data_IF_687685133484
#
_entry.id   IF_687685133484
#
_cell.length_a   1.000
_cell.length_b   1.000
_cell.length_c   1.000
_cell.angle_alpha   90.00
_cell.angle_beta   90.00
_cell.angle_gamma   90.00
#
_symmetry.space_group_name_H-M   'P 1'
#
loop_
_entity.id
_entity.type
_entity.pdbx_description
1 polymer ?
#
# COMPACT_ATOMS: atom_id res chain seq x y z
N UNK A 1 6.98 8.10 4.55
CA UNK A 1 5.74 8.92 4.72
C UNK A 1 4.92 8.86 4.71
N UNK A 2 4.12 7.94 4.01
CA UNK A 2 2.93 7.58 3.70
C UNK A 2 2.36 7.07 5.18
N UNK A 3 2.82 6.20 6.14
CA UNK A 3 2.19 5.63 7.52
C UNK A 3 2.58 6.48 8.50
N UNK A 4 3.24 7.73 8.38
CA UNK A 4 2.97 8.86 9.23
C UNK A 4 2.07 9.66 9.14
N UNK A 5 1.79 9.91 7.57
CA UNK A 5 0.21 10.76 7.04
C UNK A 5 -0.91 10.07 8.09
N UNK A 6 -1.45 9.08 7.84
CA UNK A 6 -2.31 8.07 8.13
C UNK A 6 -2.27 8.47 9.74
N UNK A 7 -0.90 8.23 10.33
CA UNK A 7 -0.91 8.56 11.71
C UNK A 7 -1.42 9.91 12.14
N UNK A 8 -0.90 10.80 11.54
CA UNK A 8 -1.13 12.40 11.96
C UNK A 8 -2.62 12.27 11.78
N UNK A 9 -3.33 11.80 11.04
CA UNK A 9 -4.75 12.27 10.13
C UNK A 9 -5.89 11.56 11.38
N UNK A 10 -5.21 10.61 11.83
CA UNK A 10 -5.91 9.52 12.49
C UNK A 10 -5.94 10.47 14.07
N UNK A 11 -4.29 10.75 14.88
CA UNK A 11 -4.39 11.49 15.84
C UNK A 11 -5.17 12.88 15.95
N UNK A 12 -5.41 13.59 14.73
CA UNK A 12 -6.05 15.16 14.67
C UNK A 12 -6.97 15.46 13.87
N UNK A 13 -7.85 14.28 13.33
CA UNK A 13 -9.51 14.39 13.32
C UNK A 13 -9.88 13.80 14.12
N UNK A 14 -11.23 13.88 14.42
CA UNK A 14 -12.48 13.43 15.17
C UNK A 14 -12.71 12.47 14.56
N UNK A 15 -13.19 11.55 15.07
CA UNK A 15 -13.40 10.03 14.45
C UNK A 15 -14.45 9.86 13.53
N UNK A 16 -16.00 10.90 13.43
CA UNK A 16 -16.66 11.42 12.20
C UNK A 16 -15.81 11.79 11.24
N UNK A 17 -14.69 12.70 10.92
CA UNK A 17 -14.34 13.02 9.55
C UNK A 17 -13.12 12.58 9.51
N UNK A 18 -12.63 11.41 10.01
CA UNK A 18 -10.96 10.54 9.49
C UNK A 18 -11.85 9.79 8.15
N UNK A 19 -12.69 8.96 8.32
CA UNK A 19 -13.26 8.76 7.19
C UNK A 19 -13.15 9.27 5.58
N UNK A 20 -13.54 10.89 5.87
CA UNK A 20 -13.20 12.27 4.53
C UNK A 20 -11.85 12.39 4.74
N UNK A 21 -11.13 12.61 5.43
CA UNK A 21 -9.77 12.84 5.50
C UNK A 21 -8.85 11.29 5.03
N UNK A 22 -9.17 10.38 4.94
CA UNK A 22 -8.40 9.24 4.35
C UNK A 22 -8.95 9.37 3.15
N UNK A 23 -10.19 10.26 2.85
CA UNK A 23 -10.93 9.68 1.14
C UNK A 23 -9.50 10.51 0.74
N UNK A 24 -9.65 12.06 1.05
CA UNK A 24 -9.15 12.85 0.60
C UNK A 24 -7.71 12.40 0.00
N UNK A 25 -7.02 11.68 1.38
CA UNK A 25 -5.72 11.01 1.36
C UNK A 25 -5.11 10.51 -0.13
N UNK A 26 -6.52 9.26 -0.11
CA UNK A 26 -6.79 8.37 -1.26
C UNK A 26 -6.82 8.98 -2.88
N UNK A 27 -7.55 10.05 -2.83
CA UNK A 27 -7.40 11.42 -4.62
C UNK A 27 -6.81 11.39 -4.57
N UNK A 28 -5.49 12.31 -3.73
CA UNK A 28 -4.25 12.84 -3.75
C UNK A 28 -3.08 12.10 -4.35
N UNK A 29 -3.20 10.29 -3.38
CA UNK A 29 -2.41 9.73 -4.03
C UNK A 29 -2.77 9.22 -5.63
N UNK A 30 -4.38 9.04 -5.95
CA UNK A 30 -4.55 8.91 -7.49
C UNK A 30 -3.75 9.78 -8.62
N UNK A 31 -4.49 10.89 -8.30
CA UNK A 31 -4.01 12.18 -8.60
C UNK A 31 -2.21 12.28 -8.99
N UNK A 32 -2.00 11.90 -7.42
CA UNK A 32 -0.17 12.69 -8.04
C UNK A 32 0.26 11.01 -8.93
N UNK A 33 -0.84 10.12 -8.91
CA UNK A 33 -0.01 8.74 -9.90
C UNK A 33 0.08 9.31 -11.01
N UNK A 34 -1.39 9.38 -11.42
CA UNK A 34 -1.34 10.18 -13.14
C UNK A 34 -0.77 11.49 -13.45
N UNK A 35 -0.67 12.52 -12.52
CA UNK A 35 0.19 13.06 -12.93
C UNK A 35 1.34 13.29 -13.07
N UNK A 36 2.74 11.84 -11.76
CA UNK A 36 3.72 12.05 -12.04
C UNK A 36 4.22 11.23 -13.35
N UNK A 37 3.44 10.01 -13.92
CA UNK A 37 3.63 9.93 -15.04
C UNK A 37 3.77 10.58 -16.30
N UNK A 38 2.53 11.50 -16.38
CA UNK A 38 2.50 12.45 -17.63
C UNK A 38 3.79 13.53 -17.53
N UNK A 39 3.58 13.91 -16.17
CA UNK A 39 4.70 15.06 -15.80
C UNK A 39 5.99 14.78 -15.74
N UNK A 40 6.32 13.52 -15.26
CA UNK A 40 7.77 12.98 -15.65
C UNK A 40 8.07 12.70 -16.97
N UNK A 41 7.04 12.24 -17.81
CA UNK A 41 7.14 11.91 -19.07
C UNK A 41 7.48 13.30 -20.27
N UNK A 42 6.80 14.22 -19.65
CA UNK A 42 6.71 15.74 -20.63
C UNK A 42 8.74 16.40 -19.85
N UNK A 43 8.45 16.07 -18.43
CA UNK A 43 9.93 17.01 -18.01
C UNK A 43 11.00 16.18 -19.06
N UNK A 44 11.00 15.23 -19.00
CA UNK A 44 12.27 13.83 -19.91
C UNK A 44 12.17 14.35 -21.52
N UNK A 45 10.68 14.57 -22.06
CA UNK A 45 10.70 14.90 -23.24
C UNK A 45 11.17 16.35 -22.88
N UNK A 46 10.89 16.93 -22.85
CA UNK A 46 10.98 18.47 -22.18
C UNK A 46 12.61 19.28 -22.60
N UNK A 47 13.30 18.29 -21.94
CA UNK A 47 14.91 18.62 -21.73
C UNK A 47 15.25 19.62 -20.96
N UNK A 48 14.28 20.30 -19.86
CA UNK A 48 14.57 21.41 -19.39
C UNK A 48 16.41 21.68 -18.90
N UNK A 49 17.12 22.41 -19.45
CA UNK A 49 18.19 22.75 -18.93
C UNK A 49 19.08 22.03 -19.32
N UNK A 50 19.08 21.07 -20.36
CA UNK A 50 19.92 19.75 -20.61
C UNK A 50 20.00 18.32 -19.67
N UNK A 51 19.55 18.46 -19.05
CA UNK A 51 18.82 17.48 -17.62
C UNK A 51 18.57 16.24 -18.12
N UNK A 52 17.42 16.53 -18.64
CA UNK A 52 17.01 14.91 -19.11
C UNK A 52 16.51 14.25 -18.02
N UNK A 53 16.52 12.92 -17.33
CA UNK A 53 15.70 12.49 -16.55
C UNK A 53 16.10 12.66 -15.39
N UNK A 54 17.45 13.76 -14.85
CA UNK A 54 17.85 14.03 -13.77
C UNK A 54 16.43 15.30 -13.40
N UNK A 55 15.81 16.24 -14.30
CA UNK A 55 15.13 17.11 -14.32
C UNK A 55 14.31 16.60 -13.04
N UNK A 56 13.53 15.02 -13.59
CA UNK A 56 12.34 14.67 -11.96
C UNK A 56 12.50 14.47 -10.85
N UNK A 57 14.15 13.99 -10.83
CA UNK A 57 14.40 14.51 -9.44
C UNK A 57 14.99 15.55 -8.34
N UNK A 58 15.51 16.59 -9.48
CA UNK A 58 15.38 18.07 -8.95
C UNK A 58 14.04 18.45 -8.67
N UNK A 59 12.84 18.03 -9.16
CA UNK A 59 11.49 18.79 -9.25
C UNK A 59 10.89 18.25 -7.67
N UNK A 60 11.46 17.41 -7.96
CA UNK A 60 11.06 17.07 -5.67
C UNK A 60 11.60 17.47 -5.21
N UNK A 61 12.51 18.46 -5.34
CA UNK A 61 13.74 18.94 -4.19
C UNK A 61 12.26 20.13 -3.64
N UNK A 62 11.91 20.88 -4.92
CA UNK A 62 11.36 22.46 -4.00
C UNK A 62 9.84 21.92 -3.77
N UNK A 63 9.39 20.92 -4.09
CA UNK A 63 7.80 20.09 -3.69
C UNK A 63 8.31 19.99 -2.32
N UNK A 64 9.13 19.10 -2.19
CA UNK A 64 9.70 18.56 -0.83
C UNK A 64 9.49 19.39 0.22
N UNK A 65 10.38 20.29 0.12
CA UNK A 65 11.19 21.81 0.87
C UNK A 65 9.40 22.41 1.15
N UNK A 66 8.73 22.37 0.41
CA UNK A 66 7.49 23.37 0.26
C UNK A 66 6.45 22.36 1.50
N UNK A 67 6.63 20.90 1.41
CA UNK A 67 6.28 20.28 2.07
C UNK A 67 6.37 20.22 3.59
N UNK A 68 7.29 20.11 3.86
CA UNK A 68 8.49 20.39 4.74
C UNK A 68 7.69 21.50 5.58
N UNK A 69 8.32 23.04 5.04
CA UNK A 69 7.51 23.94 5.64
C UNK A 69 6.05 24.01 5.57
N UNK A 70 5.17 23.32 4.92
CA UNK A 70 3.86 23.16 5.42
C UNK A 70 3.73 22.61 6.37
N UNK A 71 4.34 21.63 6.55
CA UNK A 71 4.27 20.29 8.01
C UNK A 71 4.82 21.20 9.06
N UNK A 72 5.74 21.85 8.69
CA UNK A 72 6.40 22.33 9.81
C UNK A 72 5.40 23.98 10.49
N UNK A 73 4.81 24.67 9.85
CA UNK A 73 3.77 25.88 10.39
C UNK A 73 2.54 25.36 10.74
N UNK A 74 1.59 24.28 10.19
CA UNK A 74 0.44 23.67 10.05
C UNK A 74 0.87 22.78 10.94
N UNK A 75 1.40 21.74 11.38
CA UNK A 75 1.73 20.51 12.47
C UNK A 75 1.49 21.35 14.05
N UNK A 76 1.09 21.53 14.99
CA UNK A 76 0.80 21.46 15.78
C UNK A 76 2.15 20.75 16.60
N UNK A 77 3.07 21.67 17.50
CA UNK A 77 4.22 20.81 18.03
C UNK A 77 3.60 20.51 19.15
N UNK A 78 2.72 19.09 19.02
CA UNK A 78 2.58 18.91 20.48
C UNK A 78 3.82 18.06 21.49
N UNK A 79 3.81 19.11 22.47
CA UNK A 79 4.50 19.06 23.69
C UNK A 79 4.46 17.42 24.22
N UNK A 80 6.05 16.74 23.86
CA UNK A 80 5.55 14.87 24.49
C UNK A 80 4.65 15.07 25.72
N UNK A 81 4.06 14.56 26.20
CA UNK A 81 3.20 14.81 27.73
C UNK A 81 4.20 14.70 28.47
N UNK A 82 4.18 15.58 29.34
CA UNK A 82 5.23 15.16 30.73
C UNK A 82 4.59 13.82 31.22
N UNK A 83 5.86 13.27 31.63
CA UNK A 83 5.69 11.64 31.64
C UNK A 83 5.31 10.86 30.79
N UNK A 84 5.44 11.08 29.32
CA UNK A 84 5.50 9.94 28.29
C UNK A 84 6.62 9.04 28.11
N UNK A 85 6.82 7.86 28.50
CA UNK A 85 7.77 7.26 27.99
C UNK A 85 8.95 7.17 27.14
N UNK A 86 9.75 7.97 27.03
CA UNK A 86 10.64 8.46 25.70
C UNK A 86 10.56 6.97 24.88
N UNK A 87 10.38 7.10 24.01
CA UNK A 87 10.89 5.60 23.26
C UNK A 87 12.13 5.46 22.57
N UNK A 88 12.72 4.68 23.29
CA UNK A 88 13.73 4.05 23.02
C UNK A 88 14.13 3.49 21.29
N UNK A 89 14.73 4.65 20.36
CA UNK A 89 14.86 3.81 18.99
C UNK A 89 15.82 2.89 19.12
N UNK A 90 15.22 1.80 18.60
CA UNK A 90 15.88 0.76 18.12
C UNK A 90 17.17 0.51 17.40
N UNK A 91 17.95 1.84 17.10
CA UNK A 91 19.03 1.97 16.03
C UNK A 91 19.71 0.74 15.43
N UNK A 92 20.26 -0.41 16.17
CA UNK A 92 21.03 -1.24 16.38
C UNK A 92 19.87 -2.11 14.84
N UNK A 93 18.85 -2.17 15.54
CA UNK A 93 17.58 -3.22 14.94
C UNK A 93 17.04 -2.46 13.40
N UNK A 94 17.34 -1.06 13.28
CA UNK A 94 16.89 -0.34 12.06
C UNK A 94 18.12 -0.48 11.24
N UNK A 95 19.22 -0.61 11.54
CA UNK A 95 20.58 -0.26 10.84
C UNK A 95 20.70 -1.98 10.23
N UNK A 96 20.65 -2.88 11.37
CA UNK A 96 20.72 -4.37 10.98
C UNK A 96 19.19 -4.54 10.07
N UNK A 97 18.14 -4.33 9.70
CA UNK A 97 16.88 -4.43 8.81
C UNK A 97 17.74 -3.80 7.57
N UNK A 98 17.82 -2.70 7.61
CA UNK A 98 18.82 -1.78 6.61
C UNK A 98 19.85 -2.65 5.85
N UNK A 99 21.04 -3.60 6.53
CA UNK A 99 21.97 -3.57 5.99
C UNK A 99 21.30 -5.11 5.14
N UNK A 100 20.42 -5.92 6.14
CA UNK A 100 20.09 -7.09 5.46
C UNK A 100 19.69 -6.79 3.90
N UNK A 101 18.40 -6.24 3.83
CA UNK A 101 17.90 -5.70 2.87
C UNK A 101 18.73 -5.01 1.82
N UNK A 102 19.94 -4.16 1.90
CA UNK A 102 20.47 -3.75 1.10
C UNK A 102 21.62 -4.74 0.41
N UNK A 103 22.09 -5.59 1.19
CA UNK A 103 22.64 -6.73 1.10
C UNK A 103 22.20 -7.75 0.05
N UNK A 104 20.97 -7.93 0.12
CA UNK A 104 20.09 -8.55 -0.53
C UNK A 104 19.70 -8.23 -2.14
N UNK A 105 19.22 -6.60 -1.92
CA UNK A 105 18.81 -5.63 -3.60
C UNK A 105 20.05 -5.61 -4.13
N UNK A 106 20.91 -5.34 -3.67
CA UNK A 106 21.87 -4.55 -4.54
C UNK A 106 22.48 -5.26 -5.23
N UNK A 107 22.83 -6.64 -4.81
CA UNK A 107 23.52 -7.62 -5.30
C UNK A 107 23.03 -8.36 -6.37
N UNK A 108 21.44 -8.29 -6.00
CA UNK A 108 20.57 -9.05 -6.72
C UNK A 108 20.06 -7.85 -8.30
N UNK A 109 19.98 -6.58 -7.70
CA UNK A 109 20.03 -5.64 -9.07
C UNK A 109 21.31 -5.36 -10.36
N UNK A 110 22.41 -6.02 -9.32
CA UNK A 110 23.56 -5.82 -10.00
C UNK A 110 23.78 -7.08 -11.06
N UNK A 111 23.29 -8.46 -10.52
CA UNK A 111 23.29 -9.93 -11.18
C UNK A 111 23.48 -9.44 -12.53
N UNK A 112 22.45 -9.71 -13.26
CA UNK A 112 22.56 -9.29 -14.40
C UNK A 112 23.33 -8.59 -15.24
N UNK A 113 23.92 -7.21 -14.77
CA UNK A 113 24.74 -6.61 -15.90
C UNK A 113 26.16 -6.93 -15.36
N UNK A 114 26.52 -8.08 -14.45
CA UNK A 114 28.12 -8.38 -14.04
C UNK A 114 28.04 -10.22 -14.32
N UNK A 115 27.08 -10.40 -14.85
CA UNK A 115 26.80 -12.21 -15.03
C UNK A 115 27.00 -13.37 -13.95
N UNK A 116 26.31 -12.61 -12.86
CA UNK A 116 26.22 -13.09 -11.54
C UNK A 116 27.22 -14.37 -10.77
N UNK A 117 28.20 -13.48 -10.80
CA UNK A 117 29.77 -13.78 -10.27
C UNK A 117 29.61 -14.08 -8.66
N UNK A 118 30.10 -15.47 -7.89
CA UNK A 118 30.44 -15.81 -6.62
C UNK A 118 30.09 -14.89 -5.86
N UNK A 119 30.84 -13.49 -5.67
CA UNK A 119 30.57 -12.69 -4.80
C UNK A 119 28.55 -12.13 -4.67
N UNK A 120 28.12 -11.88 -5.59
CA UNK A 120 26.60 -11.39 -5.74
C UNK A 120 26.21 -12.69 -4.90
N UNK A 121 26.27 -13.70 -4.67
CA UNK A 121 25.64 -14.84 -4.12
C UNK A 121 25.79 -14.60 -2.68
N UNK A 122 27.64 -15.03 -2.32
CA UNK A 122 27.93 -14.30 -1.22
C UNK A 122 27.62 -13.51 -0.42
N UNK A 123 27.18 -12.27 -1.01
CA UNK A 123 25.99 -11.10 -0.11
C UNK A 123 25.04 -11.63 -0.03
N UNK A 124 24.12 -12.23 -0.96
CA UNK A 124 22.74 -12.38 -0.79
C UNK A 124 22.82 -13.07 0.51
N UNK A 125 23.81 -14.63 0.59
CA UNK A 125 23.77 -15.19 1.91
C UNK A 125 24.16 -14.70 3.04
N UNK A 126 25.13 -13.42 2.91
CA UNK A 126 25.36 -12.32 4.46
C UNK A 126 24.02 -11.95 4.21
N UNK A 127 23.01 -11.63 3.54
CA UNK A 127 22.25 -10.39 3.65
C UNK A 127 21.39 -10.79 4.18
N UNK A 128 20.88 -12.47 4.12
CA UNK A 128 19.80 -13.39 4.68
C UNK A 128 20.16 -13.75 6.38
N UNK A 129 21.51 -13.72 6.32
CA UNK A 129 22.32 -14.22 7.49
C UNK A 129 21.81 -13.24 8.69
N UNK A 130 22.79 -12.39 8.22
CA UNK A 130 22.20 -10.68 8.68
C UNK A 130 20.39 -10.40 9.24
N UNK A 131 19.87 -10.86 8.06
CA UNK A 131 18.30 -10.71 8.36
C UNK A 131 17.77 -11.46 9.50
N UNK A 132 18.11 -12.89 9.66
CA UNK A 132 18.25 -14.12 10.28
C UNK A 132 18.55 -13.85 12.10
N UNK A 133 19.73 -13.10 11.94
CA UNK A 133 20.48 -12.07 13.09
C UNK A 133 19.82 -11.04 13.40
N UNK A 134 19.26 -10.17 12.59
CA UNK A 134 18.23 -9.15 13.32
C UNK A 134 16.96 -9.44 13.81
N UNK A 135 16.60 -10.71 13.36
CA UNK A 135 15.28 -11.16 13.91
C UNK A 135 15.49 -11.66 15.27
N UNK A 136 16.80 -12.63 15.15
CA UNK A 136 17.08 -12.97 16.50
C UNK A 136 17.22 -11.70 17.52
N UNK A 137 17.84 -10.51 17.34
CA UNK A 137 18.35 -9.46 18.06
C UNK A 137 16.70 -8.62 18.49
N UNK A 138 15.76 -8.78 17.80
CA UNK A 138 14.05 -8.18 17.73
C UNK A 138 13.41 -8.99 18.79
N UNK A 139 13.79 -10.28 18.57
CA UNK A 139 13.06 -11.13 19.69
C UNK A 139 13.52 -11.38 20.91
N UNK A 140 15.09 -11.31 20.93
CA UNK A 140 15.80 -10.97 22.31
C UNK A 140 15.61 -9.63 23.20
N UNK A 141 15.18 -8.41 22.20
CA UNK A 141 15.41 -7.09 22.36
C UNK A 141 13.74 -7.21 22.81
N UNK A 142 12.93 -7.81 22.70
CA UNK A 142 11.41 -7.90 22.78
C UNK A 142 11.54 -8.53 24.64
N UNK A 143 12.01 -9.73 24.63
CA UNK A 143 11.85 -10.47 25.53
C UNK A 143 12.67 -9.78 27.05
N UNK A 144 13.33 -8.77 26.72
CA UNK A 144 13.85 -7.81 27.42
C UNK A 144 13.17 -6.38 28.07
N UNK A 145 12.02 -6.57 27.11
CA UNK A 145 11.19 -5.14 27.75
C UNK A 145 11.31 -4.15 26.78
N UNK A 146 12.15 -3.99 25.81
CA UNK A 146 12.00 -3.28 25.13
C UNK A 146 11.03 -2.74 23.56
N UNK A 147 11.64 -1.94 23.12
CA UNK A 147 10.42 -1.47 21.68
C UNK A 147 11.45 -1.82 20.48
N UNK A 148 11.25 -3.44 19.79
CA UNK A 148 12.03 -3.51 18.60
C UNK A 148 11.26 -2.90 17.47
N UNK A 149 12.23 -2.52 16.58
CA UNK A 149 11.70 -2.18 15.42
C UNK A 149 10.72 -3.21 14.02
N UNK A 150 11.24 -4.79 14.66
CA UNK A 150 10.09 -5.72 13.93
C UNK A 150 9.40 -6.39 15.13
N UNK A 151 8.22 -6.33 14.78
CA UNK A 151 7.42 -6.61 16.04
C UNK A 151 6.82 -8.46 14.93
N UNK A 152 7.66 -9.87 15.68
CA UNK A 152 7.88 -10.64 15.09
C UNK A 152 6.44 -11.67 15.20
N UNK A 153 5.72 -11.23 16.57
CA UNK A 153 4.66 -11.68 16.92
C UNK A 153 3.19 -11.28 15.99
N UNK A 154 3.65 -10.08 15.12
CA UNK A 154 2.46 -9.69 14.40
C UNK A 154 2.18 -11.27 13.06
N UNK A 155 3.42 -11.52 12.78
CA UNK A 155 3.29 -12.84 11.50
C UNK A 155 2.35 -14.31 12.18
N UNK A 156 2.44 -14.07 13.64
CA UNK A 156 1.29 -14.95 14.34
C UNK A 156 -0.06 -14.78 14.44
N UNK A 157 -0.26 -13.63 13.75
CA UNK A 157 -1.88 -13.23 13.47
C UNK A 157 -2.48 -13.59 12.30
N UNK A 158 -2.73 -14.69 11.74
CA UNK A 158 -2.92 -15.13 10.43
C UNK A 158 -3.48 -14.20 9.49
N UNK A 159 -4.47 -13.20 9.87
CA UNK A 159 -4.82 -12.15 8.93
C UNK A 159 -3.31 -11.18 8.66
N UNK A 160 -2.68 -11.16 9.29
CA UNK A 160 -1.35 -10.04 9.22
C UNK A 160 -0.46 -11.08 8.39
N UNK A 161 -0.48 -12.39 8.40
CA UNK A 161 0.90 -13.14 8.18
C UNK A 161 0.22 -13.18 6.21
N UNK A 162 -1.10 -13.14 6.13
CA UNK A 162 -1.74 -13.62 4.78
C UNK A 162 -1.90 -12.48 4.18
N UNK A 163 -2.10 -11.36 4.80
CA UNK A 163 -2.16 -10.00 4.42
C UNK A 163 -0.58 -9.49 3.89
N UNK A 164 -0.09 -9.58 4.87
CA UNK A 164 1.23 -9.20 4.23
C UNK A 164 1.62 -9.83 3.19
N UNK A 165 1.59 -11.12 3.41
CA UNK A 165 2.04 -12.10 1.96
C UNK A 165 1.33 -11.88 0.41
N UNK A 166 0.06 -11.38 0.83
CA UNK A 166 -1.01 -10.96 -0.33
C UNK A 166 -0.38 -9.39 -0.72
N UNK A 167 0.03 -8.68 -0.18
CA UNK A 167 0.29 -6.95 -0.39
C UNK A 167 2.27 -7.16 -0.85
N UNK A 168 2.77 -8.05 -0.24
CA UNK A 168 4.29 -8.32 -1.22
C UNK A 168 4.01 -8.80 -2.17
N UNK A 169 3.03 -10.06 -2.83
CA UNK A 169 2.99 -10.72 -4.37
C UNK A 169 2.12 -9.28 -5.16
N UNK A 170 1.22 -8.97 -4.34
CA UNK A 170 0.66 -7.93 -5.01
C UNK A 170 1.52 -6.50 -5.86
N UNK A 171 3.00 -6.41 -4.20
CA UNK A 171 3.32 -4.85 -5.13
C UNK A 171 4.98 -5.21 -5.72
N UNK A 172 5.20 -6.74 -5.59
CA UNK A 172 6.15 -7.59 -6.56
C UNK A 172 5.62 -7.72 -8.25
N UNK A 173 4.44 -7.41 -8.60
CA UNK A 173 3.40 -7.96 -9.47
C UNK A 173 3.70 -6.26 -10.22
N UNK A 174 2.86 -5.46 -9.45
CA UNK A 174 1.99 -4.15 -9.42
C UNK A 174 3.32 -3.44 -9.96
N UNK A 175 4.93 -3.53 -9.56
CA UNK A 175 5.62 -2.68 -9.94
C UNK A 175 6.82 -3.31 -10.98
N UNK A 176 6.27 -5.05 -11.28
CA UNK A 176 7.31 -5.06 -12.07
C UNK A 176 6.31 -5.04 -13.43
N UNK A 177 4.76 -5.13 -13.46
CA UNK A 177 4.14 -4.45 -14.25
C UNK A 177 4.29 -2.93 -15.16
N UNK A 178 4.42 -2.60 -14.15
CA UNK A 178 5.16 -0.95 -14.53
C UNK A 178 6.39 -0.67 -15.30
N UNK A 179 7.10 -1.26 -14.84
CA UNK A 179 8.32 -1.22 -15.31
C UNK A 179 8.42 -2.30 -16.35
N UNK A 180 8.00 -3.07 -17.18
CA UNK A 180 7.51 -4.23 -18.40
C UNK A 180 6.68 -2.75 -19.44
N UNK A 181 5.88 -2.46 -18.94
CA UNK A 181 4.72 -2.06 -19.19
C UNK A 181 5.50 -0.23 -20.59
N UNK A 182 6.46 0.21 -19.22
CA UNK A 182 7.23 1.26 -19.61
C UNK A 182 8.14 0.54 -20.76
N UNK A 183 8.81 -0.24 -20.61
CA UNK A 183 9.29 -0.69 -21.83
C UNK A 183 8.95 -1.08 -22.93
N UNK A 184 8.21 -1.90 -22.85
CA UNK A 184 6.83 -2.21 -24.15
C UNK A 184 6.60 -1.00 -24.60
N UNK A 185 5.86 0.16 -24.07
CA UNK A 185 5.34 1.66 -24.53
C UNK A 185 7.07 1.75 -25.47
N UNK A 186 7.98 2.21 -24.80
CA UNK A 186 8.80 3.16 -25.20
C UNK A 186 9.77 2.34 -26.63
N UNK A 187 10.33 0.90 -25.78
CA UNK A 187 11.26 0.34 -26.33
C UNK A 187 10.21 -0.31 -27.68
N UNK A 188 9.18 -1.04 -27.32
CA UNK A 188 8.23 -2.12 -28.49
C UNK A 188 7.88 -1.04 -28.99
N UNK A 189 6.75 -0.15 -28.86
CA UNK A 189 5.97 0.90 -29.48
C UNK A 189 6.81 2.34 -30.50
N UNK A 190 8.08 2.65 -29.66
CA UNK A 190 8.63 3.46 -29.95
C UNK A 190 8.20 5.15 -29.29
N UNK A 191 7.71 4.56 -28.63
CA UNK A 191 6.81 6.13 -27.96
C UNK A 191 7.89 7.13 -27.36
N UNK A 192 7.82 8.29 -27.18
CA UNK A 192 8.25 9.18 -26.60
C UNK A 192 8.11 9.19 -25.26
N UNK A 193 8.82 9.50 -24.15
CA UNK A 193 8.22 9.68 -23.02
C UNK A 193 7.04 10.06 -22.64
N UNK A 194 6.99 11.41 -23.20
CA UNK A 194 5.54 11.98 -22.79
C UNK A 194 4.46 11.32 -23.11
N UNK A 195 4.64 10.58 -24.59
CA UNK A 195 3.56 9.49 -25.07
C UNK A 195 3.33 8.31 -24.39
N UNK A 196 4.67 8.42 -23.90
CA UNK A 196 4.30 6.64 -23.25
C UNK A 196 3.25 7.17 -21.74
N UNK A 197 3.99 8.16 -21.04
CA UNK A 197 3.20 8.58 -19.52
C UNK A 197 1.78 9.10 -20.10
N UNK A 198 1.28 9.36 -21.09
CA UNK A 198 -0.28 9.62 -21.67
C UNK A 198 -0.73 8.35 -21.74
N UNK A 199 -0.34 7.04 -22.39
CA UNK A 199 -0.35 5.92 -22.63
C UNK A 199 -1.08 4.96 -20.69
N UNK A 200 -0.18 5.54 -20.13
CA UNK A 200 -0.49 5.23 -18.65
C UNK A 200 -1.60 5.83 -17.99
N UNK A 201 -1.96 7.21 -18.27
CA UNK A 201 -2.88 7.72 -18.09
C UNK A 201 -4.62 7.41 -17.70
N UNK A 202 -5.03 6.34 -18.51
CA UNK A 202 -5.95 5.52 -18.49
C UNK A 202 -6.35 4.59 -17.43
N UNK A 203 -4.74 4.00 -16.94
CA UNK A 203 -4.81 2.78 -16.10
C UNK A 203 -4.65 3.61 -14.96
N UNK A 204 -3.82 4.99 -14.24
CA UNK A 204 -4.23 5.70 -13.34
C UNK A 204 -5.61 6.28 -12.85
N UNK A 205 -6.03 6.88 -13.89
CA UNK A 205 -8.05 7.64 -13.70
C UNK A 205 -8.64 6.25 -13.39
N UNK A 206 -8.62 5.41 -13.86
CA UNK A 206 -9.62 3.64 -13.74
C UNK A 206 -8.82 3.10 -12.14
N UNK A 207 -7.66 2.93 -12.04
CA UNK A 207 -7.67 2.92 -10.64
C UNK A 207 -7.97 3.73 -9.92
N UNK A 208 -7.92 5.41 -9.52
CA UNK A 208 -8.17 6.36 -8.73
C UNK A 208 -9.98 6.04 -9.10
N UNK A 209 -10.57 5.96 -10.14
CA UNK A 209 -11.83 5.51 -9.83
C UNK A 209 -12.73 4.53 -9.08
N UNK A 210 -11.87 3.32 -9.08
CA UNK A 210 -12.25 2.30 -8.33
C UNK A 210 -12.04 2.52 -7.20
N UNK A 211 -10.58 2.57 -6.47
CA UNK A 211 -10.22 2.68 -5.25
C UNK A 211 -11.12 3.65 -4.50
N UNK A 212 -11.83 4.68 -5.17
CA UNK A 212 -12.86 5.21 -4.70
C UNK A 212 -14.00 4.89 -4.50
N UNK A 213 -14.77 3.95 -5.61
CA UNK A 213 -16.07 3.71 -5.90
C UNK A 213 -15.40 2.18 -4.72
N UNK A 214 -14.41 1.59 -4.54
CA UNK A 214 -14.33 0.16 -3.63
C UNK A 214 -14.69 0.18 -2.39
N UNK A 215 -14.57 1.51 -1.45
CA UNK A 215 -15.45 1.62 -0.43
C UNK A 215 -16.83 0.70 -0.25
N UNK A 216 -17.94 1.59 -1.12
CA UNK A 216 -18.93 1.32 -0.71
C UNK A 216 -19.46 -0.01 -1.47
N UNK A 217 -18.78 -0.53 -2.03
CA UNK A 217 -18.66 -2.31 -3.00
C UNK A 217 -18.47 -3.32 -1.81
N UNK A 218 -17.27 -2.90 -1.28
CA UNK A 218 -16.72 -3.54 -0.28
C UNK A 218 -17.59 -3.59 1.28
N UNK A 219 -18.10 -2.35 1.40
CA UNK A 219 -19.69 -2.52 2.35
C UNK A 219 -20.64 -3.53 2.36
N UNK A 220 -20.68 -3.48 0.48
CA UNK A 220 -21.60 -4.91 0.27
C UNK A 220 -21.61 -6.00 0.26
N UNK A 221 -20.57 -6.32 -0.56
CA UNK A 221 -20.06 -7.12 -1.18
C UNK A 221 -18.37 -7.60 0.04
N UNK A 222 -18.35 -7.43 0.72
CA UNK A 222 -17.40 -8.10 1.22
C UNK A 222 -16.01 -8.32 0.62
N UNK A 223 -15.33 -9.21 0.77
CA UNK A 223 -14.08 -9.94 0.57
C UNK A 223 -14.30 -9.94 -0.93
N UNK A 224 -15.24 -10.26 -1.60
CA UNK A 224 -15.47 -10.84 -2.92
C UNK A 224 -15.30 -9.37 -3.76
N UNK A 225 -15.11 -8.51 -3.22
CA UNK A 225 -14.67 -7.25 -3.79
C UNK A 225 -13.25 -7.54 -4.47
N UNK A 226 -12.09 -8.19 -3.50
CA UNK A 226 -10.87 -8.27 -4.02
C UNK A 226 -11.15 -9.49 -5.14
N UNK A 227 -11.77 -10.38 -4.68
CA UNK A 227 -11.71 -11.52 -6.02
C UNK A 227 -12.07 -10.97 -7.50
N UNK A 228 -13.24 -10.36 -7.21
CA UNK A 228 -13.85 -9.52 -8.80
C UNK A 228 -12.43 -8.48 -9.30
N UNK A 229 -11.23 -7.90 -8.55
CA UNK A 229 -10.17 -7.11 -8.65
C UNK A 229 -9.54 -7.94 -9.15
N UNK A 230 -9.00 -9.21 -8.94
CA UNK A 230 -7.82 -10.27 -9.41
C UNK A 230 -8.31 -10.35 -10.46
N UNK A 231 -9.57 -11.20 -10.73
CA UNK A 231 -10.40 -11.23 -11.96
C UNK A 231 -9.99 -10.44 -13.03
N UNK A 232 -10.14 -9.25 -12.63
CA UNK A 232 -10.30 -8.07 -13.87
C UNK A 232 -8.60 -7.99 -14.09
N UNK A 233 -7.48 -7.87 -13.00
CA UNK A 233 -6.45 -8.43 -13.34
C UNK A 233 -5.73 -9.12 -14.44
N UNK A 234 -6.67 -10.19 -14.32
CA UNK A 234 -6.41 -11.32 -14.69
C UNK A 234 -6.23 -11.55 -16.43
N UNK A 235 -8.11 -10.79 -16.61
CA UNK A 235 -8.00 -10.65 -17.68
C UNK A 235 -7.26 -9.60 -18.78
N UNK A 236 -7.32 -8.50 -18.09
CA UNK A 236 -6.37 -7.61 -18.79
C UNK A 236 -4.87 -7.85 -18.65
N UNK A 237 -4.32 -8.64 -18.03
CA UNK A 237 -3.07 -9.00 -18.60
C UNK A 237 -2.95 -10.47 -19.14
N UNK A 238 -4.20 -11.02 -19.44
CA UNK A 238 -4.04 -12.10 -20.54
C UNK A 238 -5.00 -11.02 -21.60
N UNK A 239 -5.29 -10.38 -21.82
CA UNK A 239 -5.44 -9.12 -22.92
C UNK A 239 -4.01 -8.61 -23.55
N UNK A 240 -2.88 -8.13 -22.20
CA UNK A 240 -1.84 -8.03 -22.85
C UNK A 240 -0.87 -9.02 -23.54
N UNK A 241 -1.11 -10.14 -23.79
CA UNK A 241 -0.78 -11.59 -23.99
C UNK A 241 -1.28 -11.44 -25.83
N UNK A 242 -1.86 -11.13 -26.22
CA UNK A 242 -2.81 -11.14 -27.41
C UNK A 242 -2.15 -10.51 -28.08
N UNK A 243 -0.92 -10.48 -28.73
CA UNK A 243 -0.49 -9.38 -29.66
C UNK A 243 -1.14 -8.34 -30.01
N UNK A 244 -0.96 -7.35 -29.33
CA UNK A 244 -1.65 -5.92 -29.19
C UNK A 244 -1.14 -4.66 -30.24
N UNK A 245 -2.03 -4.33 -31.05
CA UNK A 245 -1.95 -2.43 -31.12
C UNK A 245 -1.80 -1.77 -30.04
N UNK A 246 -1.27 -0.91 -30.15
CA UNK A 246 -1.24 0.17 -28.87
C UNK A 246 -2.44 0.65 -28.19
N UNK A 247 -3.41 0.46 -28.79
CA UNK A 247 -4.94 0.88 -28.38
C UNK A 247 -5.07 -0.54 -27.89
N UNK A 248 -4.72 -1.68 -27.73
CA UNK A 248 -5.44 -2.80 -26.89
C UNK A 248 -4.30 -2.74 -25.98
N UNK A 249 -3.07 -2.49 -25.63
CA UNK A 249 -2.34 -2.66 -24.82
C UNK A 249 -3.09 -1.46 -23.71
N UNK A 250 -3.38 -0.33 -24.36
CA UNK A 250 -3.93 1.26 -23.63
C UNK A 250 -4.82 0.52 -22.28
N UNK A 251 -6.06 0.07 -23.79
CA UNK A 251 -7.50 -0.45 -22.82
C UNK A 251 -7.06 -2.02 -21.45
N UNK A 252 -5.84 -2.93 -21.96
CA UNK A 252 -5.41 -4.06 -21.16
C UNK A 252 -4.87 -3.00 -19.95
N UNK A 253 -4.34 -2.41 -19.63
CA UNK A 253 -3.80 -1.73 -18.86
C UNK A 253 -4.54 -0.30 -18.12
N UNK A 254 -5.35 0.01 -18.57
CA UNK A 254 -6.79 0.49 -18.29
C UNK A 254 -7.54 -0.57 -17.18
N UNK A 255 -8.05 -1.93 -17.62
CA UNK A 255 -8.29 -3.11 -16.77
C UNK A 255 -7.24 -3.14 -15.63
N UNK A 256 -6.28 -3.38 -16.26
CA UNK A 256 -4.99 -3.40 -14.77
C UNK A 256 -5.42 -2.72 -13.66
N UNK A 257 -5.35 -1.37 -13.94
CA UNK A 257 -5.71 -0.21 -13.54
C UNK A 257 -7.28 -0.04 -12.66
N UNK A 258 -8.14 -0.81 -13.22
CA UNK A 258 -9.58 -1.09 -12.81
C UNK A 258 -9.18 -2.30 -11.36
N UNK A 259 -8.88 -3.05 -12.04
CA UNK A 259 -8.17 -4.25 -10.86
C UNK A 259 -7.77 -3.58 -9.60
N UNK A 260 -6.02 -2.93 -9.59
CA UNK A 260 -5.27 -2.73 -8.71
C UNK A 260 -6.24 -1.84 -8.08
N UNK A 261 -7.02 -0.89 -8.49
CA UNK A 261 -7.75 0.14 -7.87
C UNK A 261 -8.82 -0.45 -6.70
N UNK A 262 -9.40 -2.14 -7.21
CA UNK A 262 -10.35 -2.56 -5.91
C UNK A 262 -9.32 -3.46 -5.30
N UNK A 263 -8.09 -3.70 -5.56
CA UNK A 263 -7.30 -4.88 -4.57
C UNK A 263 -6.55 -3.82 -3.74
N UNK A 264 -5.48 -3.02 -4.20
CA UNK A 264 -4.35 -2.80 -3.35
C UNK A 264 -4.58 -2.16 -2.39
N UNK A 265 -5.86 -0.99 -2.04
CA UNK A 265 -6.26 -0.32 -0.58
C UNK A 265 -6.75 -1.22 0.39
N UNK A 266 -7.20 -2.24 -0.06
CA UNK A 266 -8.02 -3.74 0.50
C UNK A 266 -6.78 -4.47 1.28
N UNK A 267 -5.95 -4.75 0.72
CA UNK A 267 -4.75 -5.66 1.23
C UNK A 267 -4.27 -4.88 2.63
N UNK A 268 -3.54 -3.78 2.60
CA UNK A 268 -3.59 -3.27 3.39
C UNK A 268 -4.58 -2.91 4.47
N UNK A 269 -5.66 -2.94 4.19
CA UNK A 269 -6.96 -2.52 5.33
C UNK A 269 -6.70 -4.38 5.91
N UNK A 270 -7.02 -5.08 5.43
CA UNK A 270 -7.40 -6.72 5.51
C UNK A 270 -6.15 -7.21 6.57
N UNK A 271 -4.42 -6.57 6.08
CA UNK A 271 -3.48 -7.00 7.08
C UNK A 271 -3.55 -6.27 8.47
N UNK A 272 -3.83 -5.09 8.62
CA UNK A 272 -3.82 -4.24 9.81
C UNK A 272 -4.90 -4.48 10.87
N UNK A 273 -6.39 -5.08 10.25
CA UNK A 273 -7.47 -5.31 10.76
C UNK A 273 -7.19 -5.92 12.14
N UNK A 274 -6.31 -7.12 12.43
CA UNK A 274 -6.22 -7.46 13.65
C UNK A 274 -4.79 -7.21 14.77
N UNK A 275 -4.50 -6.07 14.15
CA UNK A 275 -2.95 -5.52 14.67
C UNK A 275 -3.63 -4.45 15.81
N UNK A 276 -3.08 -4.82 17.15
CA UNK A 276 -3.38 -3.34 18.61
C UNK A 276 -3.24 -2.13 17.77
N UNK A 277 -4.04 -1.26 18.54
CA UNK A 277 -3.61 0.17 17.95
C UNK A 277 -2.46 0.54 18.79
N UNK A 278 -1.86 -0.17 19.50
CA UNK A 278 -0.68 0.32 20.13
C UNK A 278 0.67 0.08 19.26
N UNK A 279 0.52 -0.96 18.82
CA UNK A 279 1.25 -2.12 18.00
C UNK A 279 0.89 -1.25 16.01
N UNK A 280 0.06 -0.86 15.59
CA UNK A 280 -0.87 -0.48 14.46
C UNK A 280 0.92 0.70 13.57
N UNK A 281 1.51 1.41 14.50
CA UNK A 281 2.38 1.88 13.88
C UNK A 281 3.21 0.96 13.20
N UNK A 282 4.36 0.27 13.97
CA UNK A 282 5.10 -0.52 13.74
C UNK A 282 4.75 -1.92 12.56
N UNK A 283 3.59 -2.18 12.58
CA UNK A 283 2.74 -3.47 11.59
C UNK A 283 2.87 -2.59 10.99
N UNK A 284 2.41 -1.43 10.50
CA UNK A 284 2.34 -0.50 9.36
C UNK A 284 3.35 -0.33 8.53
N UNK A 285 4.14 0.19 9.24
CA UNK A 285 5.84 0.42 8.86
C UNK A 285 6.66 -1.01 8.23
N UNK A 286 6.01 -2.18 8.99
CA UNK A 286 6.69 -3.63 8.53
C UNK A 286 6.47 -3.51 7.25
N UNK A 287 4.75 -3.81 6.83
CA UNK A 287 3.96 -3.86 5.92
C UNK A 287 4.78 -3.10 4.65
N UNK A 288 5.07 -1.56 4.77
CA UNK A 288 5.22 -0.72 4.04
C UNK A 288 6.75 -1.15 3.49
N UNK A 289 7.86 -1.20 4.53
CA UNK A 289 9.30 -1.82 4.06
C UNK A 289 8.81 -3.07 3.30
N UNK A 290 8.38 -3.97 3.68
CA UNK A 290 8.21 -5.51 2.97
C UNK A 290 7.56 -5.16 1.38
N UNK A 291 6.62 -4.36 1.28
CA UNK A 291 5.78 -3.63 -0.37
C UNK A 291 6.84 -3.31 -0.88
N UNK A 292 8.09 -2.55 -0.43
CA UNK A 292 9.16 -1.68 -1.18
C UNK A 292 10.23 -3.30 -1.81
N UNK A 293 10.24 -3.70 -0.38
CA UNK A 293 11.35 -4.53 -0.87
C UNK A 293 11.31 -5.00 -2.18
N UNK A 294 9.71 -5.78 -1.79
CA UNK A 294 9.21 -6.68 -2.77
C UNK A 294 9.08 -6.04 -4.39
N UNK A 295 8.60 -4.88 -4.26
CA UNK A 295 8.56 -4.32 -5.49
C UNK A 295 9.79 -4.34 -6.13
N UNK A 296 11.44 -3.82 -5.55
CA UNK A 296 12.45 -3.69 -5.95
C UNK A 296 12.75 -5.54 -6.63
N UNK A 297 12.39 -6.36 -5.80
CA UNK A 297 13.07 -7.34 -5.78
C UNK A 297 12.08 -7.95 -7.24
N UNK A 298 10.90 -7.85 -7.50
CA UNK A 298 10.16 -7.90 -8.35
C UNK A 298 9.97 -7.49 -9.59
N UNK A 299 10.81 -5.74 -9.64
CA UNK A 299 11.34 -5.36 -11.14
C UNK A 299 12.83 -6.15 -11.52
N UNK A 300 13.74 -6.39 -10.17
CA UNK A 300 14.93 -6.87 -11.04
C UNK A 300 14.73 -7.99 -11.15
N UNK A 301 13.57 -9.24 -10.64
CA UNK A 301 13.75 -11.00 -10.99
C UNK A 301 12.89 -11.00 -12.05
N UNK A 302 12.08 -10.21 -12.52
CA UNK A 302 10.87 -10.09 -13.70
C UNK A 302 11.60 -9.87 -14.46
N UNK A 303 11.87 -8.85 -14.29
CA UNK A 303 12.74 -7.60 -15.44
C UNK A 303 13.84 -8.38 -16.01
N UNK A 304 14.82 -9.61 -15.07
CA UNK A 304 15.68 -10.39 -15.54
C UNK A 304 14.98 -11.23 -16.67
N UNK A 305 14.01 -12.19 -16.32
CA UNK A 305 12.84 -12.95 -17.42
C UNK A 305 12.44 -11.87 -18.23
N UNK A 306 12.12 -10.86 -18.53
CA UNK A 306 11.62 -9.78 -19.67
C UNK A 306 12.60 -9.89 -20.06
N UNK A 307 13.71 -9.42 -20.18
CA UNK A 307 15.55 -9.41 -20.76
C UNK A 307 16.25 -10.65 -21.39
N UNK A 308 15.86 -11.78 -20.77
CA UNK A 308 16.47 -13.11 -21.29
C UNK A 308 15.59 -13.58 -22.32
N UNK A 309 14.31 -13.08 -22.29
CA UNK A 309 13.41 -13.37 -23.38
C UNK A 309 13.39 -12.56 -24.67
N UNK A 310 13.62 -11.11 -24.45
CA UNK A 310 13.56 -9.75 -25.17
C UNK A 310 13.92 -10.16 -26.30
N UNK A 311 15.86 -10.94 -26.45
CA UNK A 311 16.76 -11.48 -27.13
C UNK A 311 16.73 -9.96 -27.92
N UNK A 312 16.88 -9.63 -29.39
CA UNK A 312 16.89 -9.04 -30.28
C UNK A 312 15.30 -8.70 -31.01
N UNK A 313 14.85 -8.28 -29.65
CA UNK A 313 13.77 -7.44 -30.20
C UNK A 313 12.36 -7.85 -30.32
N UNK A 314 12.24 -9.10 -29.32
CA UNK A 314 10.51 -9.67 -29.52
C UNK A 314 10.52 -9.05 -27.86
N UNK A 315 9.94 -7.99 -28.27
CA UNK A 315 9.22 -7.16 -27.03
C UNK A 315 7.35 -7.78 -26.52
N UNK A 316 7.04 -8.74 -27.79
CA UNK A 316 5.81 -9.83 -27.66
C UNK A 316 5.80 -10.94 -26.62
N UNK A 317 7.32 -11.78 -27.18
CA UNK A 317 7.64 -13.12 -25.94
C UNK A 317 7.85 -12.53 -24.86
N UNK A 318 8.40 -11.69 -24.50
CA UNK A 318 9.11 -11.02 -23.38
C UNK A 318 8.08 -10.50 -22.42
N UNK A 319 7.07 -9.98 -22.99
CA UNK A 319 5.48 -9.41 -22.18
C UNK A 319 4.79 -10.99 -21.82
N UNK A 320 4.65 -11.96 -23.08
CA UNK A 320 3.85 -12.56 -22.47
C UNK A 320 4.37 -13.61 -21.45
N UNK A 321 5.84 -13.93 -21.21
CA UNK A 321 7.03 -14.78 -20.77
C UNK A 321 6.56 -13.70 -19.29
N UNK A 322 6.96 -12.76 -18.97
CA UNK A 322 6.27 -11.51 -18.09
C UNK A 322 5.04 -12.32 -17.31
N UNK A 323 4.05 -12.00 -18.05
CA UNK A 323 2.39 -11.99 -17.92
C UNK A 323 2.33 -13.54 -16.76
N UNK A 324 2.65 -14.27 -17.58
CA UNK A 324 2.66 -15.72 -17.07
C UNK A 324 2.95 -15.51 -15.60
N UNK A 325 3.65 -14.96 -15.06
CA UNK A 325 4.35 -14.51 -13.61
C UNK A 325 3.46 -13.42 -12.80
N UNK A 326 3.27 -12.77 -13.46
CA UNK A 326 2.27 -11.96 -12.97
C UNK A 326 0.56 -12.66 -12.86
N UNK A 327 0.45 -13.43 -13.72
CA UNK A 327 -1.22 -14.14 -13.75
C UNK A 327 -0.82 -15.57 -12.09
N UNK A 328 0.37 -15.63 -12.08
CA UNK A 328 0.77 -16.79 -10.66
C UNK A 328 0.49 -15.57 -9.55
N UNK A 329 1.50 -14.32 -9.32
CA UNK A 329 1.02 -13.64 -8.24
C UNK A 329 -0.27 -13.34 -7.73
N UNK A 330 -0.60 -13.12 -9.12
CA UNK A 330 -2.27 -12.82 -8.70
C UNK A 330 -3.04 -13.55 -8.18
N UNK A 331 -2.74 -14.94 -8.62
CA UNK A 331 -3.71 -16.15 -8.17
C UNK A 331 -3.23 -16.60 -6.76
N UNK A 332 -2.13 -16.16 -6.53
CA UNK A 332 -1.42 -16.29 -4.84
C UNK A 332 -2.31 -15.06 -4.20
N UNK A 333 -2.53 -13.99 -4.75
CA UNK A 333 -2.97 -13.04 -3.94
C UNK A 333 -4.28 -13.21 -4.03
N UNK A 334 -5.13 -13.75 -4.60
CA UNK A 334 -6.48 -14.56 -4.61
C UNK A 334 -6.75 -15.32 -3.70
N UNK A 335 -5.85 -16.52 -3.68
CA UNK A 335 -5.37 -17.38 -2.92
C UNK A 335 -5.50 -16.92 -1.44
N UNK A 336 -4.00 -16.23 -1.02
CA UNK A 336 -4.39 -16.04 0.28
C UNK A 336 -5.46 -14.96 1.23
N UNK A 337 -5.96 -14.20 0.11
CA UNK A 337 -7.48 -12.98 0.31
C UNK A 337 -8.14 -14.37 0.67
N UNK A 338 -8.72 -15.79 -0.21
CA UNK A 338 -9.94 -16.44 0.02
C UNK A 338 -9.62 -17.15 1.63
N UNK A 339 -7.77 -17.37 1.75
CA UNK A 339 -7.78 -18.45 3.31
C UNK A 339 -7.94 -17.57 4.07
N UNK A 340 -7.97 -15.94 3.80
CA UNK A 340 -7.99 -15.16 5.42
C UNK A 340 -10.04 -15.02 5.54
N UNK A 341 -10.50 -14.76 4.16
CA UNK A 341 -12.23 -15.14 4.50
C UNK A 341 -12.55 -16.20 4.97
N UNK A 342 -11.68 -17.22 4.70
CA UNK A 342 -12.18 -18.20 5.33
C UNK A 342 -12.05 -18.22 6.84
N UNK A 343 -10.94 -18.27 7.37
CA UNK A 343 -10.58 -18.08 8.67
C UNK A 343 -11.32 -16.90 9.70
N UNK A 344 -11.35 -16.08 9.07
CA UNK A 344 -12.58 -14.93 9.99
C UNK A 344 -13.95 -15.58 9.99
N UNK A 345 -14.35 -16.45 9.26
CA UNK A 345 -15.82 -17.03 8.78
C UNK A 345 -16.04 -18.02 10.39
N UNK A 346 -14.43 -18.76 10.30
CA UNK A 346 -14.26 -19.74 11.26
C UNK A 346 -14.06 -19.73 13.01
N UNK A 347 -13.97 -17.99 12.86
CA UNK A 347 -13.69 -17.57 14.27
C UNK A 347 -15.07 -17.86 15.31
N UNK A 348 -14.75 -18.30 16.47
CA UNK A 348 -16.26 -18.42 17.20
C UNK A 348 -16.86 -17.14 17.38
N UNK A 349 -16.19 -16.03 17.48
CA UNK A 349 -17.00 -15.09 17.72
C UNK A 349 -17.78 -13.97 16.75
N UNK A 350 -17.33 -14.75 15.31
CA UNK A 350 -18.37 -13.99 14.26
C UNK A 350 -19.85 -14.16 14.07
N UNK A 351 -20.19 -15.47 14.62
CA UNK A 351 -21.95 -15.62 14.93
C UNK A 351 -22.55 -14.79 15.86
N UNK A 352 -21.97 -14.65 16.85
CA UNK A 352 -22.42 -13.78 18.15
C UNK A 352 -23.06 -12.31 17.65
N UNK A 353 -21.76 -11.80 17.07
CA UNK A 353 -21.74 -10.28 16.78
C UNK A 353 -22.90 -10.13 15.55
N UNK A 354 -23.39 -10.92 14.63
CA UNK A 354 -24.01 -11.04 13.52
C UNK A 354 -25.47 -11.11 14.21
N UNK A 355 -25.64 -11.71 15.41
CA UNK A 355 -27.27 -12.01 15.88
C UNK A 355 -27.42 -11.02 17.17
N UNK A 356 -26.36 -9.99 17.44
CA UNK A 356 -26.42 -9.43 18.06
C UNK A 356 -27.08 -7.27 17.55
N UNK A 357 -26.46 -7.90 16.05
CA UNK A 357 -26.77 -6.39 15.58
C UNK A 357 -28.28 -6.60 14.69
N UNK A 358 -28.89 -7.94 14.61
CA UNK A 358 -30.15 -8.26 13.66
C UNK A 358 -31.19 -8.02 15.35
N UNK A 359 -30.77 -8.58 15.85
CA UNK A 359 -31.89 -8.41 17.16
C UNK A 359 -31.67 -6.91 17.97
N UNK A 360 -31.37 -5.85 17.93
CA UNK A 360 -31.10 -4.65 18.27
C UNK A 360 -32.34 -3.69 17.72
N UNK A 361 -32.85 -4.02 16.27
CA UNK A 361 -33.80 -3.00 15.60
C UNK A 361 -35.12 -3.06 16.39
N UNK A 362 -35.52 -4.25 17.11
CA UNK A 362 -36.43 -4.50 17.61
C UNK A 362 -36.45 -3.93 19.25
N UNK A 363 -35.86 -3.73 19.83
CA UNK A 363 -35.53 -3.65 21.53
C UNK A 363 -35.53 -1.85 21.19
N UNK A 364 -34.88 -1.58 20.52
CA UNK A 364 -34.75 0.01 20.47
C UNK A 364 -35.51 0.81 20.62
N UNK A 365 -37.10 0.58 19.57
CA UNK A 365 -38.16 0.77 19.73
C UNK A 365 -39.22 0.92 20.76
N UNK A 366 -38.99 0.25 21.54
CA UNK A 366 -39.97 0.09 23.10
C UNK A 366 -39.49 1.33 24.29
N UNK A 367 -38.60 1.32 24.56
CA UNK A 367 -38.18 2.44 25.50
C UNK A 367 -37.92 3.94 25.14
N UNK A 368 -39.16 4.56 24.76
CA UNK A 368 -39.15 6.00 24.95
C UNK A 368 -40.05 6.38 25.98
N UNK A 369 -39.37 6.67 27.30
CA UNK A 369 -39.81 6.95 28.58
C UNK A 369 -40.71 8.05 28.16
N UNK A 370 -41.82 8.13 28.59
CA UNK A 370 -43.15 9.06 28.89
C UNK A 370 -42.31 10.40 29.19
N UNK A 371 -42.73 11.11 29.16
CA UNK A 371 -42.33 12.40 29.60
C UNK A 371 -43.16 12.70 30.69
N UNK A 372 -42.89 12.20 31.90
CA UNK A 372 -43.44 12.93 33.28
C UNK A 372 -43.31 14.08 33.24
N UNK A 373 -44.38 14.73 33.80
CA UNK A 373 -45.21 16.00 33.42
C UNK A 373 -44.11 17.04 34.82
N UNK A 374 -44.50 18.16 33.95
CA UNK A 374 -43.47 19.33 34.70
C UNK A 374 -44.50 19.49 36.28
N UNK A 375 -43.44 20.11 37.03
CA UNK A 375 -43.49 20.76 38.07
C UNK A 375 -44.20 22.31 38.61
N UNK A 376 -44.88 22.54 38.93
CA UNK A 376 -45.39 23.90 39.28
C UNK A 376 -44.59 24.70 39.20
N UNK A 377 -44.11 25.90 38.86
CA UNK A 377 -43.79 27.37 38.95
C UNK A 377 -44.21 27.83 40.62
N UNK A 378 -43.50 27.76 41.64
CA UNK A 378 -43.20 28.61 42.66
C UNK A 378 -42.83 30.36 42.57
N UNK A 379 -44.29 31.16 42.52
CA UNK A 379 -43.97 32.76 42.64
C UNK A 379 -43.45 32.82 44.09
N UNK A 380 -42.48 33.40 44.19
CA UNK A 380 -41.77 34.51 45.59
C UNK A 380 -41.36 35.55 45.17
N UNK A 381 -42.69 35.93 45.49
CA UNK A 381 -42.80 38.03 45.42
C UNK A 381 -41.80 37.72 46.96
N UNK A 382 -41.23 39.49 46.42
CA UNK A 382 -40.79 40.62 47.01
C UNK A 382 -40.50 40.39 48.82
N UNK A 383 -39.37 40.81 49.46
CA UNK A 383 -39.57 42.08 50.04
C UNK A 383 -37.95 42.51 50.53
N UNK A 384 -38.31 43.87 50.16
CA UNK A 384 -37.38 45.42 50.35
C UNK A 384 -36.95 45.29 51.82
N UNK A 385 -35.44 45.30 52.07
CA UNK A 385 -35.29 46.16 53.11
C UNK A 385 -34.13 46.63 53.39
N UNK A 386 -33.04 47.44 53.22
CA UNK A 386 -31.99 48.46 53.98
C UNK A 386 -31.40 47.61 53.12
#
# INVERSE_FOLDING_TARGET
MVPQVLGTITATFPARDRPRAIAWFGVTGGVASVSGQVFGGWLVGADVLGLGWRAIFLVNMPIGLLAAVAAWRILEHRAAQPGAPRARLDIPGAAGVTASLALVLVPLALGRTTGWPAWIWACMACGLAAAGLTGYWQRTLRRRGGQPVLETTLFRLPTYAAGAGASVAFLAYFASFMFTLTLMLQGGFGLTPFRGGLAFAPMGVMFSITALLGRPLVARYGQRVVGVGCAIIAAGLILFTVHPGLALVIAAAGMVGTGNGLVLPRLVGTALTQVPSAEAGVGSGMLTTAQQFAGSAGVTLIGTVFFSVLGTDDYAGAARATAIIYLALIALVAALVALIAVRVREAPGSAAVHRDRQARPAAQRSRVPAQAGDPPRRHHRSAMHN
#
